data_IF_830514000103
#
_entry.id   IF_830514000103
#
_cell.length_a   1.000
_cell.length_b   1.000
_cell.length_c   1.000
_cell.angle_alpha   90.00
_cell.angle_beta   90.00
_cell.angle_gamma   90.00
#
_symmetry.space_group_name_H-M   'P 1'
#
loop_
_entity.id
_entity.type
_entity.pdbx_description
1 polymer ?
#
# COMPACT_ATOMS: atom_id res chain seq x y z
N UNK A 1 28.80 -1.61 -16.19
CA UNK A 1 29.03 -0.30 -15.59
C UNK A 1 28.67 0.49 -16.07
N UNK A 2 27.59 1.39 -15.77
CA UNK A 2 27.34 2.40 -16.43
C UNK A 2 28.13 3.74 -16.22
N UNK A 3 28.57 5.01 -17.28
CA UNK A 3 29.43 5.65 -16.59
C UNK A 3 28.89 6.72 -16.19
N UNK A 4 29.74 7.13 -15.28
CA UNK A 4 28.81 8.80 -13.67
C UNK A 4 29.44 9.93 -14.64
N UNK A 5 28.88 10.17 -15.56
CA UNK A 5 28.72 11.69 -16.20
C UNK A 5 27.53 12.27 -16.45
N UNK A 6 26.47 12.15 -15.11
CA UNK A 6 25.13 12.27 -15.39
C UNK A 6 24.36 12.08 -16.46
N UNK A 7 24.33 10.94 -17.42
CA UNK A 7 23.54 10.52 -18.89
C UNK A 7 22.86 9.56 -18.44
N UNK A 8 23.20 9.26 -17.03
CA UNK A 8 22.48 7.63 -16.82
C UNK A 8 21.26 8.30 -15.71
N UNK A 9 19.66 8.09 -15.61
CA UNK A 9 18.94 8.36 -14.88
C UNK A 9 18.35 6.99 -14.63
N UNK A 10 17.98 6.73 -13.41
CA UNK A 10 17.10 5.65 -12.92
C UNK A 10 16.21 6.03 -11.85
N UNK A 11 15.02 5.32 -12.11
CA UNK A 11 14.33 5.31 -10.84
C UNK A 11 14.09 4.02 -9.86
N UNK A 12 14.04 4.69 -8.69
CA UNK A 12 14.31 3.68 -7.61
C UNK A 12 12.92 3.61 -7.18
N UNK A 13 12.59 2.45 -6.41
CA UNK A 13 11.11 1.88 -5.39
C UNK A 13 11.61 2.44 -4.30
N UNK A 14 10.52 3.02 -3.45
CA UNK A 14 10.59 3.62 -2.56
C UNK A 14 11.11 3.02 -1.36
N UNK A 15 11.11 1.64 -1.77
CA UNK A 15 11.76 0.45 -0.60
C UNK A 15 12.62 -0.14 -0.73
N UNK A 16 13.62 0.64 -1.75
CA UNK A 16 14.95 0.50 -1.51
C UNK A 16 15.84 1.27 -0.55
N UNK A 17 15.71 2.43 -0.31
CA UNK A 17 15.96 3.38 0.56
C UNK A 17 15.74 2.66 2.40
N UNK A 18 14.53 2.05 2.43
CA UNK A 18 14.10 1.56 3.63
C UNK A 18 15.12 -0.01 3.99
N UNK A 19 15.09 -1.09 2.54
CA UNK A 19 15.94 -2.02 2.86
C UNK A 19 17.43 -1.84 3.34
N UNK A 20 17.90 -0.73 2.70
CA UNK A 20 19.28 -0.10 2.85
C UNK A 20 19.11 0.20 4.57
N UNK A 21 18.48 0.95 4.70
CA UNK A 21 18.55 1.58 6.01
C UNK A 21 18.17 0.57 7.57
N UNK A 22 17.33 -0.55 7.13
CA UNK A 22 16.72 -1.40 7.75
C UNK A 22 17.58 -2.67 7.84
N UNK A 23 18.80 -2.80 6.84
CA UNK A 23 19.64 -4.03 6.15
C UNK A 23 19.11 -5.24 5.93
N UNK A 24 17.90 -5.13 5.23
CA UNK A 24 17.10 -6.22 4.99
C UNK A 24 16.88 -7.03 3.39
N UNK A 25 18.13 -6.32 2.63
CA UNK A 25 18.70 -6.97 1.64
C UNK A 25 20.11 -7.07 1.42
N UNK A 26 20.91 -8.50 1.89
CA UNK A 26 21.98 -8.22 1.82
C UNK A 26 22.61 -8.16 0.08
N UNK A 27 21.47 -8.52 -0.79
CA UNK A 27 22.08 -8.61 -2.19
C UNK A 27 22.37 -7.18 -2.87
N UNK A 28 21.76 -6.23 -2.17
CA UNK A 28 21.44 -4.88 -2.28
C UNK A 28 22.87 -4.08 -2.50
N UNK A 29 23.41 -4.27 -3.63
CA UNK A 29 24.76 -3.58 -3.79
C UNK A 29 24.34 -2.25 -4.03
N UNK A 30 23.73 -1.38 -4.35
CA UNK A 30 23.80 0.25 -4.49
C UNK A 30 23.57 0.57 -3.26
N UNK A 31 24.33 1.78 -3.17
CA UNK A 31 24.56 2.85 -1.74
C UNK A 31 23.79 3.94 -1.91
N UNK A 32 22.19 3.78 -1.75
CA UNK A 32 20.96 4.95 -1.72
C UNK A 32 21.66 6.47 -0.97
N UNK A 33 22.08 6.30 -0.18
CA UNK A 33 23.00 7.84 0.30
C UNK A 33 23.91 8.11 -0.93
N UNK A 34 24.48 7.75 -1.81
CA UNK A 34 25.48 8.33 -2.78
C UNK A 34 24.30 8.25 -4.18
N UNK A 35 23.81 8.47 -4.12
CA UNK A 35 22.81 8.52 -5.78
C UNK A 35 22.92 10.11 -5.37
N UNK A 36 22.34 10.70 -6.67
CA UNK A 36 22.05 12.09 -6.69
C UNK A 36 19.99 12.39 -6.76
N UNK A 37 20.41 12.02 -5.88
CA UNK A 37 18.63 12.57 -5.95
C UNK A 37 17.90 13.79 -6.31
N UNK A 38 17.25 13.58 -7.70
CA UNK A 38 16.67 15.18 -8.38
C UNK A 38 15.69 14.89 -8.15
N UNK A 39 14.18 13.90 -7.75
CA UNK A 39 13.08 14.22 -6.94
C UNK A 39 12.54 13.20 -6.68
N UNK A 40 10.97 13.26 -6.24
CA UNK A 40 10.36 12.58 -6.22
C UNK A 40 8.82 12.53 -7.30
N UNK A 41 8.73 11.61 -7.87
CA UNK A 41 8.10 12.24 -9.16
C UNK A 41 6.13 11.53 -8.81
N UNK A 42 5.96 11.07 -7.62
CA UNK A 42 4.80 10.80 -7.24
C UNK A 42 4.64 11.23 -5.23
N UNK A 43 3.97 11.72 -4.83
CA UNK A 43 3.72 12.03 -3.86
C UNK A 43 2.03 11.22 -3.44
N UNK A 44 1.92 9.69 -3.89
CA UNK A 44 0.97 9.59 -4.32
C UNK A 44 0.43 8.74 -3.02
N UNK A 45 -0.74 9.36 -2.27
CA UNK A 45 -1.31 8.24 -0.83
C UNK A 45 -1.90 7.00 -1.38
N UNK A 46 -1.40 6.11 -0.71
CA UNK A 46 -2.01 4.46 -0.66
C UNK A 46 -2.90 4.24 0.01
N UNK A 47 -4.07 3.87 -0.21
CA UNK A 47 -5.41 2.74 -0.26
C UNK A 47 -4.72 0.99 0.19
N UNK A 48 -5.63 1.09 1.51
CA UNK A 48 -5.90 -0.79 1.51
C UNK A 48 -7.36 -0.51 1.36
N UNK A 49 -8.09 -1.40 1.10
CA UNK A 49 -9.58 -1.69 0.24
C UNK A 49 -9.69 -3.37 0.48
N UNK A 50 -10.62 -3.50 0.40
CA UNK A 50 -11.28 -4.94 0.53
C UNK A 50 -12.53 -4.57 -0.54
N UNK A 51 -12.71 -5.82 -1.19
CA UNK A 51 -14.35 -5.72 -2.31
C UNK A 51 -15.44 -5.55 -1.17
N UNK A 52 -16.64 -4.92 -2.00
CA UNK A 52 -18.18 -4.67 -1.16
C UNK A 52 -18.55 -6.18 -0.94
N UNK A 53 -18.22 -7.24 -1.21
CA UNK A 53 -18.56 -8.74 -0.33
C UNK A 53 -17.85 -9.04 0.76
N UNK A 54 -17.02 -8.72 0.74
CA UNK A 54 -15.69 -8.49 1.99
C UNK A 54 -16.60 -8.44 3.11
N UNK A 55 -16.53 -10.04 4.37
CA UNK A 55 -17.26 -9.28 5.43
C UNK A 55 -16.36 -8.26 6.71
N UNK A 56 -14.95 -7.97 5.98
CA UNK A 56 -14.22 -7.11 6.33
C UNK A 56 -14.61 -5.50 5.74
N UNK A 57 -14.93 -4.99 6.52
CA UNK A 57 -15.74 -3.43 6.15
C UNK A 57 -15.02 -1.87 6.76
N UNK A 58 -14.68 -2.15 8.02
CA UNK A 58 -13.08 -1.42 8.45
C UNK A 58 -12.73 -2.07 9.14
N UNK A 59 -11.63 -1.36 10.08
CA UNK A 59 -10.58 -1.52 10.25
C UNK A 59 -10.84 -2.55 11.87
N UNK A 60 -11.98 -2.38 12.42
CA UNK A 60 -12.59 -3.03 13.48
C UNK A 60 -12.77 -4.74 13.15
N UNK A 61 -13.39 -5.13 12.30
CA UNK A 61 -13.83 -6.17 11.51
C UNK A 61 -11.95 -6.97 11.37
N UNK A 62 -11.48 -5.82 10.87
CA UNK A 62 -10.23 -6.80 10.53
C UNK A 62 -9.15 -6.79 11.74
N UNK A 63 -9.32 -6.21 12.79
CA UNK A 63 -9.01 -6.90 13.89
C UNK A 63 -9.84 -7.92 14.53
N UNK A 64 -10.53 -8.23 14.49
CA UNK A 64 -11.40 -9.62 14.80
C UNK A 64 -11.58 -10.84 13.68
N UNK A 65 -10.98 -10.79 12.72
CA UNK A 65 -10.77 -11.90 11.64
C UNK A 65 -9.75 -11.78 10.70
N UNK A 66 -9.05 -13.00 10.30
CA UNK A 66 -8.19 -12.67 8.95
C UNK A 66 -8.95 -12.40 7.81
N UNK A 67 -7.79 -11.66 7.02
CA UNK A 67 -8.54 -11.11 5.77
C UNK A 67 -7.54 -10.98 4.93
N UNK A 68 -7.74 -11.65 3.77
CA UNK A 68 -7.04 -12.00 2.45
C UNK A 68 -6.80 -11.10 2.02
N UNK A 69 -5.43 -10.36 2.01
CA UNK A 69 -5.08 -8.85 0.85
C UNK A 69 -4.12 -9.87 0.15
N UNK A 70 -4.47 -9.49 -1.52
CA UNK A 70 -3.44 -9.63 -2.55
C UNK A 70 -2.34 -9.11 -2.49
N UNK A 71 -1.09 -9.59 -2.94
CA UNK A 71 0.16 -8.26 -2.99
C UNK A 71 0.66 -8.90 -4.11
N UNK A 72 1.54 -8.39 -5.38
CA UNK A 72 2.51 -8.58 -5.74
C UNK A 72 3.62 -9.33 -5.46
N UNK A 73 4.21 -9.04 -4.23
CA UNK A 73 5.41 -9.95 -3.55
C UNK A 73 5.36 -9.30 -2.40
N UNK A 74 6.12 -10.00 -1.73
CA UNK A 74 6.08 -9.62 0.05
C UNK A 74 7.76 -8.58 0.31
N UNK A 75 7.68 -8.16 -0.82
CA UNK A 75 8.87 -6.86 -1.30
C UNK A 75 8.28 -5.89 -1.54
N UNK A 76 7.01 -5.84 -1.62
CA UNK A 76 6.22 -4.53 -2.63
C UNK A 76 5.78 -3.66 -1.52
N UNK A 77 6.07 -2.77 -1.54
CA UNK A 77 5.52 -1.11 -0.67
C UNK A 77 4.24 -1.90 -0.32
N UNK A 78 2.87 -2.22 -1.01
CA UNK A 78 1.83 -2.60 -0.35
C UNK A 78 1.69 -3.66 1.27
N UNK A 79 2.86 -4.51 0.23
CA UNK A 79 2.91 -5.25 1.19
C UNK A 79 3.34 -4.93 2.52
N UNK A 80 4.61 -4.30 2.95
CA UNK A 80 5.50 -3.66 4.24
C UNK A 80 3.97 -2.80 4.80
N UNK A 81 3.55 -1.91 4.21
CA UNK A 81 2.74 -0.87 4.35
C UNK A 81 1.51 -1.97 5.32
N UNK A 82 0.92 -2.85 4.68
CA UNK A 82 0.13 -4.11 5.45
C UNK A 82 0.52 -4.78 6.64
N UNK A 83 1.53 -5.26 6.86
CA UNK A 83 2.10 -5.45 7.83
C UNK A 83 2.50 -4.66 9.21
N UNK A 84 3.03 -3.36 8.54
CA UNK A 84 3.27 -2.18 9.51
C UNK A 84 2.21 -1.95 10.56
N UNK A 85 0.07 -2.22 9.16
CA UNK A 85 -0.62 -1.76 9.63
C UNK A 85 -1.38 -2.94 10.57
N UNK A 86 -0.67 -3.95 10.69
CA UNK A 86 -0.82 -5.40 11.33
C UNK A 86 -0.42 -4.92 12.98
N UNK A 87 1.19 -4.88 12.34
CA UNK A 87 1.85 -4.51 13.87
C UNK A 87 1.22 -3.63 14.84
N UNK A 88 1.04 -2.51 13.83
CA UNK A 88 0.45 -0.75 14.83
C UNK A 88 -0.97 -1.29 15.20
N UNK A 89 -1.65 -1.37 14.51
CA UNK A 89 -3.10 -1.42 14.87
C UNK A 89 -3.84 -2.71 15.32
N UNK A 90 -2.98 -3.61 15.15
CA UNK A 90 -3.35 -5.08 15.63
C UNK A 90 -4.87 -5.69 14.82
N UNK A 91 -4.53 -5.38 13.40
CA UNK A 91 -5.12 -5.94 12.55
C UNK A 91 -4.18 -7.35 11.85
N UNK A 92 -5.56 -7.93 11.21
CA UNK A 92 -4.83 -9.24 11.31
C UNK A 92 -5.01 -9.91 9.49
N UNK A 93 -4.70 -9.24 8.89
CA UNK A 93 -4.65 -9.02 7.05
C UNK A 93 -3.56 -10.02 6.92
N UNK A 94 -3.84 -11.34 5.90
CA UNK A 94 -2.84 -12.69 6.04
C UNK A 94 -2.65 -12.04 4.25
N UNK A 95 -1.48 -11.80 4.27
CA UNK A 95 -0.50 -11.51 2.70
C UNK A 95 -0.23 -13.05 1.71
N UNK A 96 -1.16 -12.20 0.43
CA UNK A 96 -0.78 -13.42 -0.68
C UNK A 96 -0.25 -13.18 -1.48
N UNK A 97 0.68 -13.70 -1.80
CA UNK A 97 2.02 -13.36 -2.60
C UNK A 97 1.99 -13.56 -4.56
N UNK A 98 2.20 -13.07 -5.32
CA UNK A 98 2.06 -13.76 -6.69
C UNK A 98 1.11 -13.19 -7.27
N UNK A 99 0.81 -12.11 -6.99
CA UNK A 99 -0.52 -11.42 -8.18
C UNK A 99 0.43 -10.49 -9.10
N UNK A 100 0.70 -10.43 -10.62
CA UNK A 100 1.66 -10.20 -11.23
C UNK A 100 0.71 -8.50 -11.45
N UNK A 101 -0.21 -7.93 -11.49
CA UNK A 101 -1.01 -6.82 -11.72
C UNK A 101 -2.54 -6.65 -10.94
N UNK A 102 -2.71 -5.40 -10.82
CA UNK A 102 -3.81 -4.61 -10.74
C UNK A 102 -5.32 -5.19 -10.49
N UNK A 103 -5.25 -5.66 -12.42
CA UNK A 103 -6.31 -6.23 -13.02
C UNK A 103 -6.54 -7.81 -12.61
N UNK A 104 -5.51 -8.48 -12.26
CA UNK A 104 -5.59 -9.85 -11.89
C UNK A 104 -5.71 -9.85 -10.32
N UNK A 105 -5.77 -8.98 -9.46
CA UNK A 105 -5.87 -9.04 -8.19
C UNK A 105 -7.23 -8.24 -7.92
N UNK A 106 -8.02 -7.69 -8.82
CA UNK A 106 -9.71 -7.36 -8.70
C UNK A 106 -10.02 -8.44 -9.37
N UNK A 107 -9.72 -9.04 -10.71
CA UNK A 107 -10.26 -10.68 -10.77
C UNK A 107 -10.38 -11.91 -9.89
N UNK A 108 -9.54 -11.82 -8.92
CA UNK A 108 -9.54 -12.37 -7.45
C UNK A 108 -10.17 -12.04 -6.54
N UNK A 109 -10.21 -10.58 -6.76
CA UNK A 109 -11.27 -10.27 -5.77
C UNK A 109 -12.60 -10.46 -6.02
N UNK A 110 -13.17 -10.52 -6.76
CA UNK A 110 -14.44 -10.59 -7.63
C UNK A 110 -14.33 -11.85 -7.70
N UNK A 111 -13.66 -13.26 -7.55
CA UNK A 111 -13.61 -14.41 -7.45
C UNK A 111 -13.59 -15.24 -6.19
N UNK A 112 -13.88 -13.86 -4.87
CA UNK A 112 -13.25 -13.94 -3.54
C UNK A 112 -12.01 -14.93 -3.66
N UNK A 113 -10.78 -15.21 -4.46
CA UNK A 113 -9.72 -15.82 -3.49
C UNK A 113 -9.07 -15.19 -3.11
N UNK A 114 -9.05 -13.58 -2.47
CA UNK A 114 -8.62 -12.62 -2.08
C UNK A 114 -9.77 -11.55 -1.68
N UNK A 115 -9.78 -11.00 -0.41
CA UNK A 115 -10.46 -9.88 0.09
C UNK A 115 -10.53 -8.50 -0.04
N UNK A 116 -9.22 -8.28 -0.50
CA UNK A 116 -8.66 -7.25 -0.52
C UNK A 116 -7.51 -6.78 -1.34
N UNK A 117 -6.50 -5.51 -1.38
CA UNK A 117 -5.34 -5.29 -2.28
C UNK A 117 -5.29 -3.76 -1.68
N UNK A 118 -3.63 -3.21 -1.93
CA UNK A 118 -3.68 -2.03 -1.92
C UNK A 118 -3.69 -1.46 -2.90
N UNK A 119 -3.95 -0.13 -3.14
CA UNK A 119 -3.83 0.58 -4.27
C UNK A 119 -3.37 1.93 -4.17
N UNK A 120 -2.56 2.94 -5.11
CA UNK A 120 -2.23 4.32 -5.23
C UNK A 120 -3.65 4.88 -5.68
N UNK A 121 -4.63 4.48 -6.62
CA UNK A 121 -6.08 4.77 -7.46
C UNK A 121 -7.29 4.00 -7.14
N UNK A 122 -7.63 4.06 -6.20
CA UNK A 122 -9.10 3.42 -6.31
C UNK A 122 -9.88 3.73 -7.01
N UNK A 123 -9.87 5.11 -8.12
CA UNK A 123 -10.94 4.91 -9.18
C UNK A 123 -10.11 4.16 -10.39
N UNK A 124 -9.42 3.94 -10.47
CA UNK A 124 -8.89 3.26 -11.74
C UNK A 124 -9.15 1.26 -11.91
N UNK A 125 -9.28 1.08 -10.67
CA UNK A 125 -9.77 -0.16 -10.43
C UNK A 125 -10.85 -0.93 -10.98
N UNK A 126 -11.76 -0.24 -11.03
CA UNK A 126 -12.70 -0.72 -12.57
C UNK A 126 -13.08 -0.35 -13.99
N UNK A 127 -13.28 -0.73 -14.64
CA UNK A 127 -13.56 -0.58 -15.76
C UNK A 127 -14.81 0.78 -15.88
N UNK A 128 -13.96 1.52 -16.59
CA UNK A 128 -14.74 2.98 -16.85
C UNK A 128 -14.88 4.09 -15.67
N UNK A 129 -13.88 3.64 -14.76
CA UNK A 129 -13.63 4.56 -13.90
C UNK A 129 -14.64 5.03 -12.32
N UNK A 130 -15.53 3.57 -12.69
CA UNK A 130 -16.71 3.58 -11.65
C UNK A 130 -16.61 3.26 -10.66
N UNK A 131 -16.76 4.18 -9.14
CA UNK A 131 -16.57 3.63 -7.75
C UNK A 131 -17.33 3.08 -7.12
N UNK A 132 -18.89 2.89 -7.94
CA UNK A 132 -20.09 3.19 -7.29
C UNK A 132 -20.90 2.17 -8.54
N UNK A 133 -21.49 1.08 -7.67
CA UNK A 133 -22.33 0.08 -8.36
C UNK A 133 -23.55 0.91 -9.12
N UNK A 134 -24.47 -0.24 -10.17
CA UNK A 134 -25.87 0.65 -10.46
C UNK A 134 -26.73 0.96 -9.89
N UNK A 135 -26.65 0.43 -8.05
CA UNK A 135 -27.27 0.75 -7.05
C UNK A 135 -26.72 1.94 -6.45
N UNK A 136 -25.96 2.76 -6.57
CA UNK A 136 -25.24 3.75 -6.32
C UNK A 136 -24.17 3.58 -5.52
N UNK A 137 -24.15 2.32 -4.56
CA UNK A 137 -23.06 1.61 -3.71
C UNK A 137 -21.98 1.90 -4.36
N UNK A 138 -20.67 1.59 -3.08
CA UNK A 138 -19.32 1.54 -3.31
C UNK A 138 -19.28 -0.21 -3.76
N UNK A 139 -17.99 -0.19 -5.02
CA UNK A 139 -17.52 -1.36 -5.49
C UNK A 139 -16.60 -1.82 -4.18
N UNK A 140 -16.43 -0.86 -3.51
CA UNK A 140 -15.24 -1.28 -2.40
C UNK A 140 -15.54 -0.42 -0.75
N UNK A 141 -14.84 -1.27 -0.22
CA UNK A 141 -14.78 -0.59 1.15
C UNK A 141 -13.26 -0.40 1.50
N UNK A 142 -13.13 1.13 1.22
CA UNK A 142 -11.69 1.73 2.00
C UNK A 142 -11.34 1.70 3.37
N UNK A 143 -10.91 1.35 4.15
CA UNK A 143 -10.18 0.92 4.82
C UNK A 143 -9.27 1.60 5.64
N UNK A 144 -8.39 2.24 4.54
CA UNK A 144 -7.37 3.08 5.66
C UNK A 144 -6.89 3.97 4.67
N UNK A 145 -5.43 5.24 4.50
CA UNK A 145 -4.60 5.64 3.51
C UNK A 145 -3.27 5.39 4.32
N UNK A 146 -2.61 5.48 3.03
CA UNK A 146 -1.28 4.99 3.59
C UNK A 146 -0.80 6.17 3.02
N UNK A 147 0.53 7.13 4.24
CA UNK A 147 0.78 8.54 3.28
C UNK A 147 1.14 9.30 4.41
N UNK A 148 1.55 10.54 4.14
CA UNK A 148 1.78 12.06 4.66
C UNK A 148 0.84 12.45 5.25
N UNK A 149 -0.35 12.70 3.66
CA UNK A 149 -1.38 13.32 3.92
C UNK A 149 -2.43 12.80 3.45
N UNK A 150 -3.29 13.10 3.94
CA UNK A 150 -5.07 12.34 3.45
C UNK A 150 -5.74 13.27 1.78
N UNK A 151 -5.80 11.89 1.05
CA UNK A 151 -6.33 12.64 -0.28
C UNK A 151 -7.30 13.14 -0.27
N UNK A 152 -7.53 14.31 -0.81
CA UNK A 152 -8.56 14.67 -1.10
C UNK A 152 -9.87 14.74 -1.28
N UNK A 153 -10.48 13.96 -2.13
CA UNK A 153 -10.90 12.82 -2.95
C UNK A 153 -11.49 11.95 -1.95
N UNK A 154 -11.34 11.15 -0.51
CA UNK A 154 -11.27 10.48 0.19
C UNK A 154 -11.48 10.78 1.95
N UNK A 155 -11.71 12.03 1.90
CA UNK A 155 -11.62 12.79 3.44
C UNK A 155 -11.78 11.85 4.32
N UNK A 156 -12.86 10.97 4.36
CA UNK A 156 -13.33 10.21 5.12
C UNK A 156 -12.68 9.09 5.65
N UNK A 157 -11.90 8.66 4.56
CA UNK A 157 -11.06 7.46 4.90
C UNK A 157 -9.77 7.82 6.39
N UNK A 158 -9.85 7.19 6.73
CA UNK A 158 -8.72 7.44 8.30
C UNK A 158 -7.42 6.97 7.00
N UNK A 159 -6.29 8.43 7.53
CA UNK A 159 -4.57 8.04 7.28
C UNK A 159 -4.11 6.77 9.09
N UNK A 160 -3.31 6.38 8.22
CA UNK A 160 -2.67 5.39 8.96
C UNK A 160 -1.85 6.21 10.27
N UNK A 161 -1.40 7.24 9.95
CA UNK A 161 -0.80 8.22 11.25
C UNK A 161 -1.98 8.82 12.16
N UNK A 162 -2.90 9.15 11.77
CA UNK A 162 -4.08 9.48 12.66
C UNK A 162 -4.60 8.29 13.50
N UNK A 163 -4.26 7.23 13.22
CA UNK A 163 -4.57 5.77 13.92
C UNK A 163 -3.71 5.48 14.86
N UNK A 164 -2.96 5.87 15.08
CA UNK A 164 -1.44 5.77 16.21
C UNK A 164 -1.47 6.17 17.50
N UNK A 165 -1.56 5.55 18.20
CA UNK A 165 -1.96 5.71 19.78
C UNK A 165 -0.53 6.50 20.39
N UNK A 166 0.59 6.10 20.28
CA UNK A 166 1.85 6.50 20.80
C UNK A 166 2.57 7.18 19.75
N UNK A 167 4.06 7.56 20.48
CA UNK A 167 4.97 8.64 19.68
C UNK A 167 5.73 7.54 19.07
N UNK A 168 6.28 6.41 19.93
CA UNK A 168 7.17 5.10 19.13
C UNK A 168 5.95 4.74 17.15
N UNK A 169 5.07 4.77 17.75
CA UNK A 169 4.31 4.57 16.39
C UNK A 169 4.34 5.65 15.32
N UNK A 170 4.13 6.90 15.98
CA UNK A 170 4.19 7.87 15.07
C UNK A 170 5.40 7.85 14.37
N UNK A 171 6.32 7.57 14.14
CA UNK A 171 7.70 7.42 14.16
C UNK A 171 7.74 6.75 12.92
N UNK A 172 7.56 5.69 12.89
CA UNK A 172 7.47 4.41 12.22
C UNK A 172 6.53 4.83 10.87
N UNK A 173 5.50 5.90 11.30
CA UNK A 173 5.04 6.77 9.82
C UNK A 173 5.77 7.33 9.44
N UNK A 174 6.52 8.34 9.85
CA UNK A 174 6.58 9.28 9.66
C UNK A 174 7.98 8.85 8.44
N UNK A 175 8.60 7.75 8.79
CA UNK A 175 9.90 7.13 7.94
C UNK A 175 9.29 6.41 6.68
N UNK A 176 8.03 5.93 6.67
CA UNK A 176 7.83 4.91 5.80
C UNK A 176 6.51 5.52 5.06
N UNK A 177 5.49 6.69 5.59
CA UNK A 177 4.67 7.62 4.88
C UNK A 177 5.93 8.64 3.63
#
# INVERSE_FOLDING_TARGET
MHPRDGTVLTMVTQTFPLEQALNLNDKLKADMRRLNWIGNMSDATSFLLTARASPTKTLDDARRRETIIGVPSLADATAWLTLITNGTLGTRFKLVPGYTSGPNMNLAMERGEIEGRGTSNPKAMFTGGAERGPDGRPLFNLLLQWGLKKNKDYPDTPLLGELTANAEQKVVFDFVG
#
